data_IF_028571725549
#
_entry.id   IF_028571725549
#
_cell.length_a   1.000
_cell.length_b   1.000
_cell.length_c   1.000
_cell.angle_alpha   90.00
_cell.angle_beta   90.00
_cell.angle_gamma   90.00
#
_symmetry.space_group_name_H-M   'P 1'
#
loop_
_entity.id
_entity.type
_entity.pdbx_description
1 polymer ?
#
# COMPACT_ATOMS: atom_id res chain seq x y z
N UNK A 1 -17.94 -2.35 8.61
CA UNK A 1 -17.41 -2.86 6.79
C UNK A 1 -17.24 -1.13 6.06
N UNK A 2 -15.60 -1.09 6.37
CA UNK A 2 -15.43 0.05 5.79
C UNK A 2 -15.08 -0.34 4.30
N UNK A 3 -15.69 -0.04 3.35
CA UNK A 3 -15.05 -0.34 2.15
C UNK A 3 -14.30 0.59 1.65
N UNK A 4 -13.11 -0.20 1.75
CA UNK A 4 -12.12 0.76 1.48
C UNK A 4 -11.78 0.90 -0.46
N UNK A 5 -11.97 2.19 -0.36
CA UNK A 5 -12.04 2.40 -2.00
C UNK A 5 -11.18 2.49 -2.51
N UNK A 6 -10.87 1.09 -2.94
CA UNK A 6 -9.86 1.01 -4.47
C UNK A 6 -9.79 2.42 -5.21
N UNK A 7 -8.39 2.74 -5.07
CA UNK A 7 -8.60 4.06 -6.05
C UNK A 7 -8.66 3.31 -7.58
N UNK A 8 -9.71 3.75 -8.54
CA UNK A 8 -9.26 2.80 -10.09
C UNK A 8 -8.23 2.86 -10.62
N UNK A 9 -7.22 3.73 -10.57
CA UNK A 9 -5.74 3.55 -10.73
C UNK A 9 -5.04 2.09 -10.06
N UNK A 10 -5.72 1.69 -9.47
CA UNK A 10 -4.79 0.26 -8.21
C UNK A 10 -6.08 -0.84 -9.40
N UNK A 11 -7.14 -0.42 -10.05
CA UNK A 11 -7.79 -1.55 -10.50
C UNK A 11 -7.57 -1.85 -12.13
N UNK A 12 -7.37 -0.73 -12.37
CA UNK A 12 -6.41 -0.63 -14.01
C UNK A 12 -5.18 -1.23 -14.67
N UNK A 13 -4.34 -1.02 -13.43
CA UNK A 13 -3.11 -1.54 -13.75
C UNK A 13 -2.83 -2.80 -12.43
N UNK A 14 -3.76 -4.02 -11.83
CA UNK A 14 -3.71 -4.46 -11.21
C UNK A 14 -2.86 -5.91 -12.11
N UNK A 15 -2.27 -6.44 -11.54
CA UNK A 15 -0.95 -7.33 -11.70
C UNK A 15 -2.25 -8.99 -12.33
N UNK A 16 -2.88 -8.74 -11.73
CA UNK A 16 -3.93 -10.24 -12.10
C UNK A 16 -4.75 -10.13 -13.61
N UNK A 17 -4.59 -8.71 -14.06
CA UNK A 17 -5.11 -8.89 -15.72
C UNK A 17 -3.72 -8.53 -16.78
N UNK A 18 -2.99 -8.56 -16.40
CA UNK A 18 -2.19 -8.39 -17.19
C UNK A 18 -1.53 -9.13 -18.42
N UNK A 19 -2.41 -10.09 -18.70
CA UNK A 19 -2.40 -10.80 -20.27
C UNK A 19 -3.63 -10.01 -21.09
N UNK A 20 -4.67 -10.01 -20.26
CA UNK A 20 -5.90 -8.98 -20.86
C UNK A 20 -5.99 -7.57 -21.46
N UNK A 21 -4.26 -6.79 -20.87
CA UNK A 21 -4.16 -5.55 -21.51
C UNK A 21 -3.25 -6.08 -22.85
N UNK A 22 -2.66 -6.31 -22.54
CA UNK A 22 -1.45 -7.10 -23.32
C UNK A 22 -2.26 -7.71 -24.95
N UNK A 23 -3.08 -8.20 -24.54
CA UNK A 23 -4.29 -9.53 -25.61
C UNK A 23 -4.88 -8.24 -26.06
N UNK A 24 -5.84 -7.03 -25.19
CA UNK A 24 -6.64 -6.22 -25.69
C UNK A 24 -6.13 -4.98 -26.13
N UNK A 25 -5.13 -4.57 -26.13
CA UNK A 25 -3.62 -3.66 -27.18
C UNK A 25 -3.57 -4.70 -28.45
N UNK A 26 -2.60 -5.56 -28.33
CA UNK A 26 -2.89 -6.57 -29.64
C UNK A 26 -3.95 -6.60 -30.22
N UNK A 27 -5.13 -6.91 -29.83
CA UNK A 27 -6.40 -6.81 -30.19
C UNK A 27 -6.86 -5.91 -30.70
N UNK A 28 -7.04 -4.84 -30.91
CA UNK A 28 -7.22 -3.62 -30.50
C UNK A 28 -5.88 -3.16 -32.16
N UNK A 29 -5.01 -3.43 -32.34
CA UNK A 29 -4.20 -2.88 -33.01
C UNK A 29 -4.08 -4.19 -34.09
N UNK A 30 -4.63 -4.98 -34.05
CA UNK A 30 -4.71 -6.26 -34.89
C UNK A 30 -5.61 -5.88 -35.42
N UNK A 31 -7.28 -5.07 -34.65
CA UNK A 31 -8.04 -4.66 -35.76
C UNK A 31 -7.92 -3.47 -36.24
N UNK A 32 -7.31 -2.71 -36.17
CA UNK A 32 -6.90 -1.47 -36.65
C UNK A 32 -6.22 -1.91 -37.87
N UNK A 33 -5.01 -2.80 -37.76
CA UNK A 33 -4.39 -3.20 -38.98
C UNK A 33 -4.88 -3.73 -40.13
N UNK A 34 -6.28 -5.23 -39.90
CA UNK A 34 -7.16 -5.82 -40.68
C UNK A 34 -7.89 -4.65 -41.05
N UNK A 35 -8.45 -3.69 -40.44
CA UNK A 35 -9.57 -2.92 -41.00
C UNK A 35 -9.35 -1.23 -41.97
N UNK A 36 -8.12 -1.03 -41.39
CA UNK A 36 -7.68 0.42 -42.29
C UNK A 36 -6.88 0.51 -43.06
N UNK A 37 -5.68 -0.69 -42.80
CA UNK A 37 -4.38 -0.52 -43.86
C UNK A 37 -4.19 -2.06 -44.59
N UNK A 38 -5.43 -2.11 -44.95
CA UNK A 38 -5.07 -3.45 -45.94
C UNK A 38 -3.50 -3.03 -47.27
N UNK A 39 -2.86 -4.06 -46.63
CA UNK A 39 -1.29 -4.22 -47.26
C UNK A 39 -1.83 -4.62 -48.19
N UNK A 40 -0.87 -4.50 -49.99
CA UNK A 40 -1.05 -4.90 -51.28
C UNK A 40 -1.00 -6.17 -51.21
N UNK A 41 0.15 -6.47 -50.82
CA UNK A 41 1.38 -8.07 -50.97
C UNK A 41 0.92 -9.06 -50.11
N UNK A 42 0.71 -10.10 -50.39
CA UNK A 42 0.94 -11.45 -49.83
C UNK A 42 2.16 -11.70 -48.19
N UNK A 43 3.17 -11.07 -48.99
CA UNK A 43 4.85 -11.09 -47.97
C UNK A 43 4.49 -10.04 -46.74
N UNK A 44 3.53 -8.97 -46.70
CA UNK A 44 3.32 -7.77 -45.94
C UNK A 44 2.26 -8.27 -44.94
N UNK A 45 1.44 -9.40 -45.22
CA UNK A 45 0.72 -9.99 -44.21
C UNK A 45 1.73 -10.69 -43.57
N UNK A 46 2.22 -11.95 -43.95
CA UNK A 46 3.24 -12.64 -43.29
C UNK A 46 3.86 -11.95 -41.90
N UNK A 47 4.76 -10.88 -42.91
CA UNK A 47 5.52 -9.79 -41.95
C UNK A 47 4.67 -8.98 -40.98
N UNK A 48 3.59 -9.40 -40.69
CA UNK A 48 2.65 -8.32 -39.99
C UNK A 48 2.39 -9.49 -38.72
N UNK A 49 1.73 -10.29 -39.13
CA UNK A 49 2.05 -11.76 -38.58
C UNK A 49 3.04 -12.29 -37.69
N UNK A 50 4.23 -11.95 -38.73
CA UNK A 50 5.32 -12.39 -37.61
C UNK A 50 5.89 -11.81 -36.58
N UNK A 51 5.33 -10.39 -36.85
CA UNK A 51 5.63 -8.91 -35.99
C UNK A 51 4.32 -9.04 -34.65
N UNK A 52 3.18 -9.57 -34.76
CA UNK A 52 2.30 -9.96 -34.00
C UNK A 52 2.63 -11.05 -32.95
N UNK A 53 2.69 -12.33 -33.46
CA UNK A 53 3.25 -13.58 -32.98
C UNK A 53 4.72 -12.85 -31.88
N UNK A 54 5.83 -12.49 -32.14
CA UNK A 54 6.58 -11.92 -31.59
C UNK A 54 6.42 -10.93 -30.48
N UNK A 55 5.08 -9.68 -30.78
CA UNK A 55 4.37 -9.08 -29.50
C UNK A 55 3.73 -10.29 -28.36
N UNK A 56 3.24 -11.35 -29.01
CA UNK A 56 2.56 -12.24 -27.72
C UNK A 56 3.49 -13.19 -27.23
N UNK A 57 4.69 -13.53 -28.40
CA UNK A 57 5.59 -13.83 -27.53
C UNK A 57 6.92 -13.40 -26.36
N UNK A 58 6.55 -12.29 -26.27
CA UNK A 58 6.84 -11.11 -25.52
C UNK A 58 6.72 -10.78 -23.91
N UNK A 59 5.13 -11.87 -23.93
CA UNK A 59 4.68 -12.44 -22.60
C UNK A 59 5.68 -13.08 -21.64
N UNK A 60 6.45 -14.27 -22.31
CA UNK A 60 7.20 -15.10 -21.38
C UNK A 60 8.90 -13.83 -21.54
N UNK A 61 9.47 -13.80 -23.06
CA UNK A 61 10.72 -13.20 -23.21
C UNK A 61 10.68 -11.90 -23.73
N UNK A 62 10.36 -10.87 -23.11
CA UNK A 62 10.17 -9.56 -23.51
C UNK A 62 11.46 -8.92 -24.12
N UNK A 63 12.56 -9.08 -23.57
CA UNK A 63 13.69 -8.94 -24.42
C UNK A 63 13.86 -9.52 -25.47
N UNK A 64 14.10 -11.01 -25.58
CA UNK A 64 14.01 -11.47 -27.06
C UNK A 64 12.94 -11.17 -28.61
N UNK A 65 12.23 -10.83 -27.37
CA UNK A 65 10.80 -10.29 -28.35
C UNK A 65 11.28 -8.87 -29.11
N UNK A 66 11.51 -7.53 -28.28
CA UNK A 66 12.07 -6.88 -28.43
C UNK A 66 13.38 -7.04 -29.58
N UNK A 67 14.06 -7.93 -29.43
CA UNK A 67 15.44 -8.13 -30.43
C UNK A 67 15.27 -8.60 -31.77
N UNK A 68 14.00 -9.16 -31.79
CA UNK A 68 13.21 -10.22 -33.10
C UNK A 68 12.52 -9.23 -33.83
N UNK A 69 11.95 -7.92 -32.90
CA UNK A 69 11.09 -7.16 -33.28
C UNK A 69 11.69 -5.93 -34.08
N UNK A 70 13.04 -5.80 -33.25
CA UNK A 70 14.11 -4.79 -34.03
C UNK A 70 14.53 -5.64 -35.43
N UNK A 71 15.38 -6.56 -34.98
CA UNK A 71 15.72 -7.56 -36.66
C UNK A 71 14.57 -7.48 -37.69
N UNK A 72 13.15 -7.65 -37.52
CA UNK A 72 12.20 -7.80 -38.16
C UNK A 72 11.88 -6.26 -38.61
N UNK A 73 12.18 -5.48 -38.12
CA UNK A 73 11.87 -4.49 -38.84
C UNK A 73 12.84 -3.73 -39.45
N UNK A 74 14.28 -3.95 -39.57
CA UNK A 74 15.32 -3.68 -40.10
C UNK A 74 15.24 -4.30 -41.56
N UNK A 75 14.73 -5.91 -41.49
CA UNK A 75 14.68 -6.56 -42.42
C UNK A 75 13.35 -6.07 -43.48
N UNK A 76 12.40 -6.22 -43.10
CA UNK A 76 10.89 -5.01 -43.84
C UNK A 76 11.62 -4.32 -44.43
N UNK A 77 12.66 -3.08 -43.95
CA UNK A 77 13.13 -2.30 -44.79
C UNK A 77 13.66 -2.33 -45.75
N UNK A 78 14.70 -3.24 -45.47
CA UNK A 78 15.47 -3.81 -46.85
C UNK A 78 14.80 -4.46 -47.97
N UNK A 79 13.71 -4.75 -47.87
CA UNK A 79 12.54 -5.98 -48.53
C UNK A 79 11.40 -4.40 -49.09
N UNK A 80 11.76 -2.96 -48.74
CA UNK A 80 11.11 -2.23 -49.07
C UNK A 80 9.38 -2.50 -49.10
N UNK A 81 9.28 -3.21 -47.72
CA UNK A 81 7.84 -3.10 -47.29
C UNK A 81 6.73 -2.42 -46.91
N UNK A 82 5.85 -1.55 -47.21
CA UNK A 82 4.79 -1.00 -46.76
C UNK A 82 4.74 -1.26 -45.19
N UNK A 83 4.99 -2.07 -44.51
CA UNK A 83 4.39 -2.45 -42.92
C UNK A 83 5.60 -2.00 -42.36
N UNK A 84 6.34 -1.61 -42.57
CA UNK A 84 7.20 -0.50 -41.95
C UNK A 84 6.74 0.33 -40.48
N UNK A 85 6.36 1.17 -40.93
CA UNK A 85 5.46 1.86 -39.97
C UNK A 85 4.48 1.41 -38.68
N UNK A 86 4.08 0.21 -39.31
CA UNK A 86 3.19 -0.41 -38.14
C UNK A 86 4.05 -1.60 -37.14
N UNK A 87 5.35 -1.75 -37.94
CA UNK A 87 5.89 -2.23 -37.48
C UNK A 87 6.80 -1.65 -36.02
N UNK A 88 7.34 -0.55 -36.26
CA UNK A 88 7.07 0.61 -35.48
C UNK A 88 6.69 0.66 -34.29
N UNK A 89 5.30 0.98 -34.24
CA UNK A 89 4.34 1.05 -33.03
C UNK A 89 4.39 -0.02 -32.59
N UNK A 90 4.49 -1.29 -33.13
CA UNK A 90 4.85 -2.89 -31.93
C UNK A 90 5.67 -3.29 -31.72
N UNK A 91 7.10 -2.39 -31.93
CA UNK A 91 8.10 -2.17 -31.06
C UNK A 91 8.53 -1.45 -29.90
N UNK A 92 7.60 -0.51 -29.75
CA UNK A 92 7.49 0.74 -29.27
C UNK A 92 6.73 0.20 -28.12
N UNK A 93 5.64 -0.24 -28.29
CA UNK A 93 4.31 -0.97 -27.37
C UNK A 93 5.26 -2.54 -26.51
N UNK A 94 6.16 -2.84 -26.89
CA UNK A 94 6.79 -3.88 -26.77
C UNK A 94 7.92 -3.69 -25.29
N UNK A 95 8.72 -2.19 -25.88
CA UNK A 95 9.85 -1.59 -25.49
C UNK A 95 8.91 -0.85 -23.76
N UNK A 96 7.78 -0.22 -24.06
CA UNK A 96 6.66 0.44 -22.85
C UNK A 96 6.77 -1.01 -22.30
N UNK A 97 6.64 -1.86 -22.35
CA UNK A 97 6.35 -3.19 -21.77
C UNK A 97 7.65 -4.08 -20.58
N UNK A 98 8.85 -3.99 -22.02
CA UNK A 98 9.70 -3.99 -21.40
C UNK A 98 10.06 -3.03 -20.27
N UNK A 99 10.22 -1.70 -20.05
CA UNK A 99 10.30 -0.68 -19.57
C UNK A 99 9.78 -0.23 -18.32
N UNK A 100 8.12 -1.05 -18.36
CA UNK A 100 7.41 -1.35 -17.33
C UNK A 100 8.03 -2.84 -16.31
N UNK A 101 8.21 -3.86 -17.08
CA UNK A 101 8.72 -4.94 -16.38
C UNK A 101 10.21 -5.29 -16.20
N UNK A 102 11.04 -4.37 -17.09
CA UNK A 102 12.70 -4.28 -16.83
C UNK A 102 12.82 -3.72 -15.38
N UNK A 103 13.77 -5.08 -14.74
CA UNK A 103 14.58 -4.37 -12.97
C UNK A 103 16.24 -3.99 -13.68
N UNK A 104 16.76 -3.12 -13.74
CA UNK A 104 18.26 -2.57 -13.96
C UNK A 104 18.20 -1.78 -15.17
N UNK A 105 19.60 -2.92 -16.03
CA UNK A 105 20.01 -2.35 -17.64
C UNK A 105 18.82 -2.44 -18.35
N UNK A 106 18.47 -3.41 -18.42
CA UNK A 106 17.04 -4.27 -19.37
C UNK A 106 16.22 -3.52 -20.57
N UNK A 107 15.79 -2.50 -19.74
CA UNK A 107 14.73 -1.38 -21.38
C UNK A 107 15.62 -0.30 -21.35
N UNK A 108 17.12 0.19 -20.65
CA UNK A 108 17.66 1.16 -21.45
C UNK A 108 18.37 0.46 -22.38
N UNK A 109 18.66 -1.22 -22.35
CA UNK A 109 19.43 -1.88 -23.85
C UNK A 109 18.13 -2.27 -24.35
N UNK A 110 17.07 -2.07 -23.91
CA UNK A 110 15.92 -2.18 -25.00
C UNK A 110 15.68 -0.90 -25.85
N UNK A 111 15.74 0.19 -25.33
CA UNK A 111 15.89 1.63 -25.62
C UNK A 111 17.01 1.61 -26.83
N UNK A 112 17.87 1.55 -26.62
CA UNK A 112 18.90 1.82 -27.43
C UNK A 112 19.10 0.63 -28.96
N UNK A 113 18.36 -0.67 -28.63
CA UNK A 113 18.45 -1.18 -29.44
C UNK A 113 17.43 -1.00 -30.61
N UNK A 114 16.09 -0.51 -30.08
CA UNK A 114 15.10 0.10 -30.90
C UNK A 114 15.58 1.32 -31.44
N UNK A 115 16.63 2.71 -30.69
CA UNK A 115 16.56 3.59 -31.26
C UNK A 115 17.67 2.98 -32.30
N UNK A 116 18.74 2.83 -32.07
CA UNK A 116 19.31 2.05 -33.53
C UNK A 116 18.61 1.54 -34.48
N UNK A 117 17.81 0.33 -34.17
CA UNK A 117 16.78 -0.06 -35.62
C UNK A 117 16.23 0.76 -36.50
N UNK A 118 15.89 2.29 -35.60
CA UNK A 118 15.30 3.14 -36.82
C UNK A 118 15.99 4.50 -37.05
N UNK A 119 17.37 4.34 -36.88
CA UNK A 119 18.09 4.81 -37.72
C UNK A 119 18.73 4.26 -38.43
N UNK A 120 19.18 2.61 -38.59
CA UNK A 120 19.52 2.13 -39.47
C UNK A 120 17.92 2.02 -40.69
N UNK A 121 16.86 2.01 -40.41
CA UNK A 121 16.06 2.28 -41.16
C UNK A 121 15.85 3.82 -42.33
N UNK A 122 16.90 4.53 -41.97
CA UNK A 122 17.01 5.56 -42.46
C UNK A 122 18.47 5.88 -43.48
N UNK A 123 19.15 5.20 -43.02
CA UNK A 123 20.70 5.06 -43.59
C UNK A 123 20.99 4.85 -45.31
N UNK A 124 19.70 4.45 -45.98
CA UNK A 124 19.50 4.39 -47.53
C UNK A 124 18.64 5.93 -47.82
N UNK A 125 19.00 6.95 -46.94
CA UNK A 125 18.04 8.23 -47.84
C UNK A 125 18.69 9.18 -47.34
N UNK A 126 19.68 9.28 -47.25
CA UNK A 126 20.56 10.74 -46.03
C UNK A 126 21.32 11.65 -47.46
N UNK A 127 20.44 12.89 -47.82
CA UNK A 127 20.69 13.80 -48.29
C UNK A 127 21.06 14.61 -46.49
N UNK A 128 22.08 14.64 -45.73
CA UNK A 128 22.40 15.86 -44.68
C UNK A 128 22.10 16.35 -43.51
N UNK A 129 20.34 15.16 -43.21
CA UNK A 129 19.61 16.18 -42.34
C UNK A 129 19.59 14.56 -41.23
N UNK A 130 20.58 14.84 -39.98
CA UNK A 130 20.66 14.12 -38.98
C UNK A 130 19.97 14.49 -38.13
N UNK A 131 19.61 15.44 -37.62
CA UNK A 131 18.37 15.56 -36.61
C UNK A 131 17.23 15.27 -36.46
N UNK A 132 16.29 15.48 -37.73
CA UNK A 132 15.22 14.97 -38.05
C UNK A 132 15.05 13.30 -37.76
N UNK A 133 16.68 12.64 -37.88
CA UNK A 133 16.72 11.21 -38.11
C UNK A 133 16.95 10.90 -36.32
N UNK A 134 17.55 11.88 -35.28
CA UNK A 134 17.73 11.44 -34.10
C UNK A 134 16.41 11.90 -33.23
N UNK A 135 15.99 13.06 -33.66
CA UNK A 135 14.49 13.54 -32.78
C UNK A 135 13.33 12.45 -32.83
N UNK A 136 12.95 11.75 -34.31
CA UNK A 136 12.45 10.58 -34.71
C UNK A 136 12.45 9.48 -33.51
N UNK A 137 14.30 8.54 -33.79
CA UNK A 137 14.75 7.88 -32.80
C UNK A 137 14.26 8.01 -31.34
N UNK A 138 14.74 9.35 -30.87
CA UNK A 138 14.09 9.79 -29.51
C UNK A 138 12.45 9.69 -29.39
N UNK A 139 11.85 10.21 -29.62
CA UNK A 139 10.52 10.45 -29.86
C UNK A 139 10.27 9.13 -29.38
N UNK A 140 10.26 8.26 -30.90
CA UNK A 140 9.98 6.68 -30.99
C UNK A 140 9.93 5.95 -29.71
N UNK A 141 11.19 5.69 -29.43
CA UNK A 141 11.99 5.07 -28.51
C UNK A 141 12.32 5.75 -26.69
N UNK A 142 12.17 6.80 -26.96
CA UNK A 142 12.38 7.56 -25.60
C UNK A 142 10.97 7.89 -24.68
N UNK A 143 9.60 7.80 -25.61
CA UNK A 143 8.78 8.26 -25.36
C UNK A 143 8.15 6.84 -24.63
N UNK A 144 8.15 5.66 -25.30
CA UNK A 144 7.70 4.67 -24.23
C UNK A 144 8.51 3.98 -23.33
N UNK A 145 9.75 4.18 -23.67
CA UNK A 145 10.76 4.25 -22.83
C UNK A 145 10.53 4.82 -20.90
N UNK A 146 10.48 5.97 -21.24
CA UNK A 146 10.28 7.21 -20.23
C UNK A 146 8.67 6.79 -19.73
N UNK A 147 7.41 6.29 -20.45
CA UNK A 147 6.25 6.00 -19.90
C UNK A 147 6.22 5.15 -19.41
N UNK A 148 7.00 3.73 -19.37
CA UNK A 148 7.13 2.50 -19.06
C UNK A 148 7.78 2.92 -17.62
N UNK A 149 9.01 3.44 -17.41
CA UNK A 149 10.14 3.84 -16.45
C UNK A 149 8.73 5.03 -15.35
N UNK A 150 8.32 5.72 -15.49
CA UNK A 150 7.29 6.76 -15.01
C UNK A 150 6.48 5.82 -13.95
N UNK A 151 5.36 4.58 -14.70
CA UNK A 151 4.84 3.89 -14.53
C UNK A 151 5.12 2.79 -13.85
N UNK A 152 6.12 2.15 -13.84
CA UNK A 152 7.03 1.58 -12.88
C UNK A 152 7.52 2.04 -11.51
N UNK A 153 7.93 3.23 -11.42
CA UNK A 153 8.74 4.11 -10.31
C UNK A 153 7.32 4.58 -9.45
N UNK A 154 6.20 5.09 -10.20
CA UNK A 154 4.61 4.98 -9.23
C UNK A 154 4.20 4.24 -8.88
N UNK A 155 4.03 2.98 -9.31
CA UNK A 155 4.00 1.42 -8.35
C UNK A 155 5.02 1.34 -7.41
N UNK A 156 5.88 1.29 -7.47
CA UNK A 156 7.01 1.23 -6.51
C UNK A 156 6.57 2.33 -5.26
N UNK A 157 7.04 3.26 -5.67
CA UNK A 157 7.00 4.62 -4.88
C UNK A 157 4.67 4.41 -4.06
N UNK A 158 4.12 3.87 -4.61
CA UNK A 158 2.72 3.37 -4.16
C UNK A 158 2.61 2.11 -3.47
N UNK A 159 3.36 1.15 -3.49
CA UNK A 159 3.93 0.14 -3.03
C UNK A 159 4.23 0.77 -1.31
N UNK A 160 5.68 1.14 -1.75
CA UNK A 160 6.04 1.73 -0.39
C UNK A 160 5.20 2.43 0.37
N UNK A 161 4.75 3.23 0.19
CA UNK A 161 3.49 4.08 0.62
C UNK A 161 2.29 3.38 1.52
N UNK A 162 2.20 1.71 1.05
CA UNK A 162 0.85 1.15 1.49
C UNK A 162 1.99 0.21 2.39
N UNK A 163 2.63 0.32 2.49
CA UNK A 163 3.49 -0.77 3.58
C UNK A 163 3.75 0.54 4.50
N UNK A 164 4.06 1.37 3.92
CA UNK A 164 4.25 2.84 5.81
C UNK A 164 3.15 2.67 6.19
N UNK A 165 2.07 2.76 5.53
CA UNK A 165 1.18 3.35 6.03
C UNK A 165 0.05 1.97 7.02
N UNK A 166 -0.11 0.61 6.57
CA UNK A 166 0.22 -0.25 7.23
C UNK A 166 1.17 -0.76 8.08
N UNK A 167 2.11 -0.26 8.21
CA UNK A 167 3.12 -0.07 9.61
C UNK A 167 2.28 1.04 10.87
N UNK A 168 2.45 1.63 10.08
CA UNK A 168 1.68 3.31 11.09
C UNK A 168 0.68 2.74 11.76
N UNK A 169 -0.62 2.14 10.83
CA UNK A 169 -1.68 1.61 11.75
C UNK A 169 -1.58 0.49 13.13
N UNK A 170 -0.49 -0.33 12.51
CA UNK A 170 0.04 -1.30 13.36
C UNK A 170 0.39 -0.86 14.11
N UNK A 171 1.02 0.11 14.29
CA UNK A 171 1.74 0.78 15.35
C UNK A 171 0.73 1.73 16.44
N UNK A 172 -0.33 2.26 16.04
CA UNK A 172 -1.10 3.33 16.11
C UNK A 172 -2.03 2.40 17.16
N UNK A 173 -2.24 1.30 16.36
CA UNK A 173 -3.52 0.08 17.87
C UNK A 173 -2.39 -0.60 18.69
N UNK A 174 -1.21 -1.07 18.81
CA UNK A 174 -0.94 -0.69 19.77
C UNK A 174 -0.09 0.01 20.66
N UNK A 175 -0.19 1.23 20.30
CA UNK A 175 0.11 2.47 21.21
C UNK A 175 -1.47 2.60 21.40
N UNK A 176 -2.59 2.46 21.17
CA UNK A 176 -3.82 3.09 22.06
C UNK A 176 -4.38 1.57 22.42
N UNK A 177 -3.69 0.20 22.51
CA UNK A 177 -4.02 -0.93 23.34
C UNK A 177 -3.31 -0.21 24.87
N UNK A 178 -2.06 -0.08 24.26
CA UNK A 178 -1.44 0.26 25.69
C UNK A 178 -1.46 1.22 26.94
N UNK A 179 -1.60 2.45 25.80
CA UNK A 179 -2.85 3.95 26.16
C UNK A 179 -3.92 3.61 27.31
N UNK A 180 -4.94 2.36 26.90
CA UNK A 180 -5.97 1.81 27.11
C UNK A 180 -5.57 1.02 29.00
N UNK A 181 -4.47 0.45 28.43
CA UNK A 181 -4.09 -0.27 29.79
C UNK A 181 -3.74 0.16 30.80
N UNK A 182 -2.77 1.44 30.26
CA UNK A 182 -2.33 2.30 31.55
C UNK A 182 -3.02 3.24 32.21
N UNK A 183 -4.42 3.72 31.34
CA UNK A 183 -5.27 4.45 31.90
C UNK A 183 -6.27 3.53 32.83
N UNK A 184 -6.39 2.60 32.38
CA UNK A 184 -7.29 1.60 33.22
C UNK A 184 -6.22 1.37 35.21
N UNK A 185 -5.18 0.82 34.60
CA UNK A 185 -4.21 0.51 35.35
C UNK A 185 -3.95 2.20 36.87
N UNK A 186 -4.09 3.03 36.00
CA UNK A 186 -4.52 4.42 36.67
C UNK A 186 -5.42 5.06 37.73
N UNK A 187 -6.64 4.19 36.65
CA UNK A 187 -8.18 4.56 37.44
C UNK A 187 -8.29 3.66 38.31
N UNK A 188 -7.54 2.51 38.33
CA UNK A 188 -7.82 1.21 39.61
C UNK A 188 -7.14 1.89 40.59
N UNK A 189 -5.87 2.47 40.51
CA UNK A 189 -5.15 3.15 41.45
C UNK A 189 -5.78 4.18 42.36
N UNK A 190 -6.39 5.30 41.41
CA UNK A 190 -7.27 6.30 41.98
C UNK A 190 -8.14 5.70 42.74
N UNK A 191 -9.11 5.09 42.42
CA UNK A 191 -9.99 4.28 43.03
C UNK A 191 -9.58 3.60 44.36
N UNK A 192 -8.65 3.35 44.13
CA UNK A 192 -7.87 1.96 45.45
C UNK A 192 -8.01 3.18 45.99
N UNK A 193 -6.93 4.58 45.96
CA UNK A 193 -6.31 5.64 46.78
C UNK A 193 -7.72 6.00 47.74
N UNK A 194 -8.64 6.42 46.87
CA UNK A 194 -10.04 7.89 47.20
C UNK A 194 -11.25 6.45 48.30
N UNK A 195 -10.89 4.98 48.09
CA UNK A 195 -11.56 4.06 48.69
C UNK A 195 -10.63 3.93 49.79
N UNK A 196 -9.54 3.53 50.34
CA UNK A 196 -8.55 3.58 50.91
C UNK A 196 -8.72 5.05 52.47
N UNK A 197 -9.07 6.43 51.07
CA UNK A 197 -8.75 7.72 52.19
C UNK A 197 -10.63 7.51 52.79
N UNK A 198 -11.48 7.25 51.93
CA UNK A 198 -12.86 7.43 52.72
C UNK A 198 -13.48 6.52 53.54
N UNK A 199 -12.72 5.21 53.57
CA UNK A 199 -12.80 4.14 54.10
C UNK A 199 -11.94 4.35 56.14
N UNK A 200 -11.00 4.53 55.49
CA UNK A 200 -9.97 5.05 56.46
C UNK A 200 -10.44 6.78 57.86
N UNK A 201 -11.22 7.27 56.83
CA UNK A 201 -12.21 8.46 57.20
C UNK A 201 -13.28 8.35 58.20
N UNK A 202 -14.45 7.11 57.73
CA UNK A 202 -15.50 6.16 58.12
C UNK A 202 -15.08 5.94 59.37
N UNK A 203 -13.66 4.93 59.35
CA UNK A 203 -13.26 4.17 60.50
C UNK A 203 -12.88 5.00 61.43
N UNK A 204 -12.27 6.31 60.92
CA UNK A 204 -11.72 7.62 62.28
C UNK A 204 -13.11 7.83 63.08
N UNK A 205 -14.40 8.21 61.88
CA UNK A 205 -15.97 8.92 62.66
C UNK A 205 -16.40 7.90 63.76
N UNK A 206 -16.89 6.66 63.23
CA UNK A 206 -17.01 5.60 64.02
C UNK A 206 -16.22 5.75 65.02
N UNK A 207 -14.61 5.24 65.17
CA UNK A 207 -14.15 5.30 66.74
C UNK A 207 -14.69 6.55 67.61
N UNK A 208 -14.48 7.62 67.16
CA UNK A 208 -14.89 8.92 67.62
C UNK A 208 -16.05 8.91 68.08
N UNK A 209 -16.72 8.56 67.60
CA UNK A 209 -18.74 8.15 68.10
C UNK A 209 -18.51 7.21 69.30
N UNK A 210 -18.05 5.93 69.30
CA UNK A 210 -17.48 5.20 69.87
C UNK A 210 -17.25 5.66 71.52
N UNK A 211 -16.14 6.26 71.41
CA UNK A 211 -15.26 6.96 72.40
C UNK A 211 -16.59 8.21 73.31
N UNK A 212 -17.31 8.60 72.41
CA UNK A 212 -18.30 9.65 73.03
C UNK A 212 -19.76 8.98 73.60
N UNK A 213 -19.95 8.26 73.13
CA UNK A 213 -20.78 7.11 73.58
C UNK A 213 -20.40 6.61 75.07
N UNK A 214 -19.00 6.10 75.12
CA UNK A 214 -18.95 5.81 76.12
C UNK A 214 -18.47 6.77 77.17
N UNK A 215 -18.02 7.81 76.83
CA UNK A 215 -17.65 8.51 77.86
C UNK A 215 -18.63 9.54 78.40
N UNK A 216 -20.01 9.42 77.51
CA UNK A 216 -21.30 10.01 78.28
C UNK A 216 -21.90 9.01 78.88
N UNK A 217 -21.65 7.56 78.80
CA UNK A 217 -21.90 6.63 80.32
C UNK A 217 -20.98 6.97 81.51
N UNK A 218 -20.06 7.57 81.21
CA UNK A 218 -18.75 7.58 82.39
C UNK A 218 -19.26 9.00 83.32
N UNK A 219 -19.97 10.07 82.60
CA UNK A 219 -19.62 11.39 83.18
C UNK A 219 -20.66 11.79 84.34
N UNK A 220 -20.28 12.63 85.30
CA UNK A 220 -20.95 13.51 86.01
C UNK A 220 -22.66 13.18 86.62
N UNK A 221 -23.03 13.15 85.26
CA UNK A 221 -24.60 12.88 85.02
C UNK A 221 -25.24 11.89 84.61
N UNK A 222 -24.27 11.08 84.45
CA UNK A 222 -24.63 9.90 83.39
C UNK A 222 -26.25 8.52 84.36
N UNK A 223 -27.09 9.21 83.46
CA UNK A 223 -28.56 8.13 84.03
C UNK A 223 -28.80 7.39 82.58
N UNK A 224 -27.89 7.92 81.43
CA UNK A 224 -28.74 6.83 80.53
C UNK A 224 -27.74 6.04 80.22
N UNK A 225 -28.00 4.64 80.35
CA UNK A 225 -27.39 3.38 79.98
C UNK A 225 -27.25 3.29 78.44
N UNK A 226 -26.06 3.88 77.56
CA UNK A 226 -25.85 3.33 76.41
C UNK A 226 -27.10 2.25 75.96
N UNK A 227 -27.47 2.14 74.92
CA UNK A 227 -28.40 1.20 74.45
C UNK A 227 -27.06 0.38 73.40
N UNK A 228 -27.30 -1.31 74.34
CA UNK A 228 -26.43 -2.15 73.67
C UNK A 228 -26.25 -2.87 72.41
N UNK A 229 -27.24 -2.20 71.73
CA UNK A 229 -27.53 -2.06 70.50
C UNK A 229 -26.93 -1.38 69.38
N UNK A 230 -26.83 -0.35 69.85
CA UNK A 230 -26.06 0.81 69.48
C UNK A 230 -24.25 0.60 69.80
N UNK A 231 -24.24 0.43 70.67
CA UNK A 231 -22.59 0.38 70.87
C UNK A 231 -22.12 -1.23 70.14
N UNK A 232 -22.92 -2.63 69.81
CA UNK A 232 -22.88 -3.32 69.45
C UNK A 232 -22.21 -2.77 67.60
N UNK A 233 -23.46 -2.47 67.45
CA UNK A 233 -23.22 -1.59 65.64
C UNK A 233 -22.13 -1.16 65.37
N UNK A 234 -21.86 -0.12 66.63
CA UNK A 234 -20.63 0.82 66.01
C UNK A 234 -19.02 -0.23 65.85
N UNK A 235 -18.90 -0.99 67.08
CA UNK A 235 -18.09 -1.77 67.27
C UNK A 235 -17.89 -2.87 66.02
N UNK A 236 -19.20 -3.40 65.37
CA UNK A 236 -18.88 -4.01 64.30
C UNK A 236 -18.23 -3.24 63.27
N UNK A 237 -18.78 -2.05 63.21
CA UNK A 237 -18.40 -1.50 62.04
C UNK A 237 -16.90 -0.67 61.77
N UNK A 238 -16.23 -0.46 63.27
CA UNK A 238 -15.37 0.03 63.84
C UNK A 238 -14.53 -1.62 63.16
N UNK A 239 -14.37 -2.34 63.52
CA UNK A 239 -14.01 -4.06 63.47
C UNK A 239 -13.85 -4.08 62.14
N UNK A 240 -14.75 -4.06 61.41
CA UNK A 240 -15.19 -4.98 59.71
C UNK A 240 -14.39 -3.80 58.86
N UNK A 241 -14.36 -2.27 59.14
CA UNK A 241 -13.63 -1.22 58.43
C UNK A 241 -12.14 -1.46 58.72
N UNK A 242 -11.54 -1.78 60.00
CA UNK A 242 -10.00 -1.85 60.47
C UNK A 242 -9.42 -3.44 59.14
N UNK A 243 -10.80 -4.48 59.34
CA UNK A 243 -10.11 -5.64 58.49
C UNK A 243 -10.35 -4.81 56.88
N UNK A 244 -11.20 -4.38 56.80
CA UNK A 244 -11.31 -3.86 54.93
C UNK A 244 -10.03 -3.30 54.78
N UNK A 245 -9.27 -2.20 55.52
CA UNK A 245 -8.37 -1.64 55.18
C UNK A 245 -7.07 -2.24 55.30
N UNK A 246 -7.04 -3.48 56.01
CA UNK A 246 -6.04 -4.19 56.04
C UNK A 246 -5.96 -5.30 54.60
N UNK A 247 -7.42 -5.72 54.52
CA UNK A 247 -6.91 -6.21 53.04
C UNK A 247 -6.29 -5.53 51.70
N UNK A 248 -7.15 -4.02 51.59
CA UNK A 248 -6.69 -3.04 50.56
C UNK A 248 -5.11 -2.85 50.66
N UNK A 249 -4.51 -3.23 51.78
CA UNK A 249 -3.15 -2.97 51.83
C UNK A 249 -2.33 -3.84 51.41
N UNK A 250 -2.87 -5.10 51.01
CA UNK A 250 -2.52 -6.31 50.63
C UNK A 250 -2.21 -6.16 49.06
#
# INVERSE_FOLDING_TARGET
MERVNRPWTDLVFDDRRRGVRALVYTAALATDFVLVRQPPGGGDRALAAVGLLLCLAGWRWALTALVAQSALLVTAHTLGAGVVPSLKVLAAITLFEVAVRGRGRAPAVGCGVLALAVVLNRFGGLPGDLAPVLFKAAVVAGLPFFLGSYVRMSREAAAHAREQAARRALRAEQEAVAARAAERAAIARELHDLVAHHVSSMVLRVGVARHVVTDAAAGPGGGTVPDPRVTDVLDDLHSSGRAALTDLRR
#
